data_IF_665245567854
#
_entry.id   IF_665245567854
#
_cell.length_a   1.000
_cell.length_b   1.000
_cell.length_c   1.000
_cell.angle_alpha   90.00
_cell.angle_beta   90.00
_cell.angle_gamma   90.00
#
_symmetry.space_group_name_H-M   'P 1'
#
loop_
_entity.id
_entity.type
_entity.pdbx_description
1 polymer ?
#
# COMPACT_ATOMS: atom_id res chain seq x y z
N UNK A 1 6.92 -24.41 -14.41
CA UNK A 1 7.72 -23.68 -13.18
C UNK A 1 7.51 -22.18 -13.86
N UNK A 2 6.65 -21.77 -13.30
CA UNK A 2 5.49 -20.49 -13.39
C UNK A 2 6.43 -19.38 -12.52
N UNK A 3 7.30 -18.51 -13.69
CA UNK A 3 8.29 -17.47 -12.81
C UNK A 3 7.43 -16.30 -12.46
N UNK A 4 6.98 -15.68 -11.65
CA UNK A 4 6.71 -15.20 -11.15
C UNK A 4 6.11 -13.58 -11.94
N UNK A 5 5.35 -12.63 -12.05
CA UNK A 5 5.21 -11.39 -12.78
C UNK A 5 6.64 -10.47 -12.80
N UNK A 6 6.45 -10.27 -10.97
CA UNK A 6 8.05 -9.42 -10.79
C UNK A 6 9.00 -10.05 -10.75
N UNK A 7 9.93 -11.43 -11.29
CA UNK A 7 10.69 -12.28 -11.53
C UNK A 7 10.80 -12.15 -12.66
N UNK A 8 10.10 -11.32 -13.45
CA UNK A 8 10.66 -11.20 -15.42
C UNK A 8 10.43 -9.78 -15.62
N UNK A 9 11.40 -8.46 -14.42
CA UNK A 9 11.22 -7.51 -14.66
C UNK A 9 10.49 -6.46 -14.89
N UNK A 10 9.19 -6.84 -15.00
CA UNK A 10 7.96 -5.92 -15.29
C UNK A 10 7.96 -5.04 -14.15
N UNK A 11 8.24 -4.02 -14.64
CA UNK A 11 7.77 -3.20 -13.92
C UNK A 11 6.35 -2.98 -13.21
N UNK A 12 5.96 -3.13 -12.01
CA UNK A 12 4.65 -3.34 -11.24
C UNK A 12 4.24 -1.91 -10.46
N UNK A 13 3.24 -1.18 -10.95
CA UNK A 13 2.61 -0.03 -10.67
C UNK A 13 1.28 -0.56 -9.69
N UNK A 14 1.34 0.05 -8.30
CA UNK A 14 -0.28 0.01 -7.98
C UNK A 14 -0.81 1.53 -8.21
N UNK A 15 -2.10 1.94 -8.15
CA UNK A 15 -2.96 2.48 -7.68
C UNK A 15 -4.25 1.91 -6.25
N UNK A 16 -4.15 3.02 -5.55
CA UNK A 16 -5.07 2.58 -4.76
C UNK A 16 -6.12 4.30 -4.53
N UNK A 17 -7.12 3.79 -3.70
CA UNK A 17 -7.63 4.72 -2.98
C UNK A 17 -7.13 5.63 -1.88
N UNK A 18 -7.23 7.11 -1.85
CA UNK A 18 -6.72 7.72 -0.86
C UNK A 18 -7.32 7.47 1.06
N UNK A 19 -7.34 5.86 1.16
CA UNK A 19 -7.71 5.76 2.71
C UNK A 19 -7.26 5.14 2.99
N UNK A 20 -7.55 4.32 4.30
CA UNK A 20 -6.46 3.49 5.56
C UNK A 20 -7.09 2.32 4.51
N UNK A 21 -8.31 1.38 3.76
CA UNK A 21 -7.84 0.70 3.15
C UNK A 21 -7.04 0.34 1.73
N UNK A 22 -6.88 1.11 0.75
CA UNK A 22 -6.38 1.48 -0.05
C UNK A 22 -4.84 1.37 0.07
N UNK A 23 -3.94 1.95 1.65
CA UNK A 23 -3.66 2.30 1.68
C UNK A 23 -2.80 0.12 1.90
N UNK A 24 -3.64 -0.02 3.06
CA UNK A 24 -3.59 -1.63 3.56
C UNK A 24 -3.24 -2.59 2.21
N UNK A 25 -4.07 -2.41 0.95
CA UNK A 25 -3.75 -2.99 -0.48
C UNK A 25 -2.40 -2.94 -0.66
N UNK A 26 -2.19 -1.70 -0.87
CA UNK A 26 -0.58 -1.25 -1.51
C UNK A 26 0.42 -1.98 -0.88
N UNK A 27 0.60 -1.69 1.11
CA UNK A 27 1.33 -2.59 1.97
C UNK A 27 1.44 -3.79 1.66
N UNK A 28 0.48 -4.53 1.43
CA UNK A 28 0.07 -6.32 1.64
C UNK A 28 0.73 -6.80 -0.11
N UNK A 29 0.40 -5.67 -1.07
CA UNK A 29 0.87 -6.41 -2.21
C UNK A 29 2.45 -5.85 -2.36
N UNK A 30 3.33 -4.88 -1.78
CA UNK A 30 4.22 -4.90 -1.70
C UNK A 30 5.62 -5.91 -1.13
N UNK A 31 4.77 -5.80 0.38
CA UNK A 31 5.49 -6.51 1.47
C UNK A 31 5.08 -7.68 2.39
N UNK A 32 3.73 -8.47 1.90
CA UNK A 32 3.27 -9.34 1.91
C UNK A 32 2.36 -9.03 2.83
N UNK A 33 1.19 -10.15 3.15
CA UNK A 33 0.45 -10.16 4.29
C UNK A 33 0.75 -11.27 5.52
N UNK A 34 0.26 -10.84 6.55
CA UNK A 34 0.66 -12.18 7.78
C UNK A 34 -0.49 -13.13 7.38
N UNK A 35 -1.77 -12.39 6.78
CA UNK A 35 -2.70 -14.17 6.35
C UNK A 35 -2.46 -14.74 5.35
N UNK A 36 -1.35 -14.21 5.24
CA UNK A 36 -0.94 -15.10 3.79
C UNK A 36 0.79 -16.17 4.19
N UNK A 37 1.23 -16.00 5.74
CA UNK A 37 2.90 -16.24 6.38
C UNK A 37 3.14 -15.56 5.28
N UNK A 38 3.15 -14.38 4.45
CA UNK A 38 4.49 -13.75 3.79
C UNK A 38 5.05 -14.76 2.79
N UNK A 39 3.97 -16.08 2.14
CA UNK A 39 4.60 -16.76 1.28
C UNK A 39 5.29 -16.27 0.49
N UNK A 40 6.79 -16.74 -0.32
CA UNK A 40 7.55 -16.60 -1.29
C UNK A 40 6.61 -15.90 -2.22
N UNK A 41 6.88 -15.07 -3.80
CA UNK A 41 5.85 -14.80 -4.68
C UNK A 41 4.97 -14.31 -4.58
N UNK A 42 3.88 -13.87 -3.43
CA UNK A 42 2.64 -14.17 -2.91
C UNK A 42 3.01 -12.09 -3.10
N UNK A 43 4.09 -11.37 -3.16
CA UNK A 43 4.01 -9.82 -3.10
C UNK A 43 5.33 -9.65 -4.44
N UNK A 44 5.33 -8.22 -4.40
CA UNK A 44 5.89 -8.04 -5.67
C UNK A 44 6.59 -6.30 -5.04
N UNK A 45 7.63 -6.87 -4.22
CA UNK A 45 8.95 -6.07 -3.26
C UNK A 45 9.18 -4.93 -4.22
N UNK A 46 9.17 -5.24 -6.00
CA UNK A 46 9.25 -3.48 -6.79
C UNK A 46 8.33 -3.43 -7.22
N UNK A 47 7.07 -3.61 -6.47
CA UNK A 47 6.15 -2.54 -6.73
C UNK A 47 6.15 -1.18 -6.42
N UNK A 48 6.14 -0.24 -7.47
CA UNK A 48 6.16 1.52 -6.87
C UNK A 48 4.54 1.68 -6.60
N UNK A 49 4.49 2.72 -5.58
CA UNK A 49 2.75 3.21 -5.27
C UNK A 49 2.94 4.35 -5.97
N UNK A 50 1.87 4.58 -7.09
CA UNK A 50 1.86 5.48 -7.87
C UNK A 50 1.00 6.59 -6.71
N UNK A 51 0.33 6.34 -6.05
CA UNK A 51 -0.78 7.21 -5.41
C UNK A 51 -2.09 6.19 -5.52
N UNK A 52 -3.19 6.69 -5.11
CA UNK A 52 -3.31 8.86 -4.53
C UNK A 52 -2.90 8.90 -3.34
N UNK A 53 -2.11 9.55 -3.22
CA UNK A 53 -1.45 10.20 -1.60
C UNK A 53 -2.51 11.44 -1.36
N UNK A 54 -2.37 11.50 -0.23
CA UNK A 54 -3.11 13.54 0.58
C UNK A 54 -2.50 14.10 -0.44
N UNK A 55 -1.19 14.24 -0.74
CA UNK A 55 -0.89 15.11 -1.16
C UNK A 55 -0.80 15.64 -3.01
N UNK A 56 -1.69 14.88 -4.02
CA UNK A 56 -2.12 15.01 -4.97
C UNK A 56 -3.75 15.29 -5.09
N UNK A 57 -4.08 15.05 -3.76
CA UNK A 57 -5.50 15.95 -3.59
C UNK A 57 -5.38 17.53 -3.69
N UNK A 58 -4.04 18.11 -3.10
CA UNK A 58 -4.19 19.35 -3.34
C UNK A 58 -3.28 19.82 -4.49
N UNK A 59 -2.31 18.86 -5.38
CA UNK A 59 -1.63 19.32 -6.48
C UNK A 59 -2.95 19.12 -7.74
N UNK A 60 -4.02 18.33 -7.72
CA UNK A 60 -4.72 17.95 -8.41
C UNK A 60 -5.89 19.00 -8.53
N UNK A 61 -5.59 19.73 -7.59
CA UNK A 61 -7.36 20.89 -7.07
C UNK A 61 -8.35 20.02 -7.22
N UNK A 62 -8.29 18.44 -6.40
CA UNK A 62 -8.92 17.75 -6.24
C UNK A 62 -10.42 18.60 -5.08
N UNK A 63 -11.26 18.88 -5.25
CA UNK A 63 -12.37 19.44 -4.74
C UNK A 63 -12.68 17.96 -3.45
N UNK A 64 -12.35 18.66 -2.00
CA UNK A 64 -12.61 17.86 -1.12
C UNK A 64 -13.83 18.09 -0.41
N UNK A 65 -14.83 18.59 -0.90
CA UNK A 65 -15.72 18.83 0.04
C UNK A 65 -16.89 17.39 -0.20
N UNK A 66 -16.72 16.09 -0.89
CA UNK A 66 -17.35 15.05 -0.88
C UNK A 66 -16.20 14.01 -0.71
N UNK A 67 -15.35 14.57 0.40
CA UNK A 67 -14.30 13.07 1.41
C UNK A 67 -15.03 12.97 2.01
N UNK A 68 -15.25 11.65 2.80
CA UNK A 68 -15.83 11.80 3.99
C UNK A 68 -14.20 11.51 5.10
N UNK A 69 -14.43 11.63 6.39
CA UNK A 69 -13.80 12.02 7.50
C UNK A 69 -13.58 10.45 7.40
N UNK A 70 -12.11 10.24 7.77
CA UNK A 70 -11.71 9.06 8.25
C UNK A 70 -12.44 8.63 9.80
N UNK A 71 -12.78 7.24 9.96
CA UNK A 71 -13.70 6.63 11.26
C UNK A 71 -12.24 5.97 11.97
N UNK A 72 -12.99 5.60 13.42
CA UNK A 72 -12.02 5.69 14.38
C UNK A 72 -11.36 4.49 13.89
N UNK A 73 -11.63 3.24 13.00
CA UNK A 73 -11.03 2.13 12.46
C UNK A 73 -10.35 2.50 11.51
N UNK A 74 -10.38 3.39 10.00
CA UNK A 74 -9.26 3.88 9.56
C UNK A 74 -8.11 4.42 10.25
N UNK A 75 -8.11 5.64 11.31
CA UNK A 75 -7.04 5.59 11.70
C UNK A 75 -6.38 4.54 12.71
N UNK A 76 -7.05 3.33 13.29
CA UNK A 76 -6.74 2.44 13.54
C UNK A 76 -5.76 1.38 13.16
N UNK A 77 -6.17 1.47 11.78
CA UNK A 77 -5.78 0.49 10.60
C UNK A 77 -4.48 1.22 10.21
N UNK A 78 -4.32 2.78 10.02
CA UNK A 78 -3.17 3.24 9.28
C UNK A 78 -2.07 3.49 10.48
N UNK A 79 -2.62 3.56 11.82
CA UNK A 79 -1.63 3.41 13.23
C UNK A 79 -0.79 2.20 12.99
N UNK A 80 -1.68 0.85 12.78
CA UNK A 80 -1.22 -0.52 12.74
C UNK A 80 -0.37 -0.56 11.67
N UNK A 81 -0.31 0.00 10.31
CA UNK A 81 0.22 0.03 9.38
C UNK A 81 1.46 0.77 9.40
N UNK A 82 2.02 1.92 10.00
CA UNK A 82 2.93 2.88 9.97
C UNK A 82 3.90 2.15 11.44
N UNK A 83 3.56 1.13 12.09
CA UNK A 83 4.77 0.31 13.15
C UNK A 83 5.09 -0.61 11.74
N UNK A 84 4.32 -1.41 10.76
CA UNK A 84 4.71 -2.47 9.79
C UNK A 84 5.94 -1.49 9.09
N UNK A 85 5.25 -0.31 8.54
CA UNK A 85 6.12 -0.13 7.82
C UNK A 85 7.93 0.29 8.51
N UNK A 86 7.94 0.84 9.70
CA UNK A 86 9.20 0.88 10.32
C UNK A 86 9.81 -0.27 10.88
N UNK A 87 9.24 -1.31 11.17
CA UNK A 87 9.98 -2.39 11.56
C UNK A 87 10.27 -3.08 9.51
N UNK A 88 9.89 -3.04 8.76
CA UNK A 88 10.08 -3.45 7.37
C UNK A 88 11.71 -2.12 6.68
N UNK A 89 11.70 -1.22 7.43
CA UNK A 89 12.93 -0.40 7.37
C UNK A 89 13.94 -0.95 7.81
N UNK A 90 13.85 -1.59 9.72
CA UNK A 90 15.06 -1.83 9.89
C UNK A 90 15.84 -3.60 9.75
N UNK A 91 14.75 -4.05 8.89
CA UNK A 91 15.23 -5.28 8.57
C UNK A 91 16.30 -5.43 7.08
N UNK A 92 17.11 -4.23 6.87
CA UNK A 92 17.86 -4.06 6.05
C UNK A 92 19.35 -3.36 6.32
#
# INVERSE_FOLDING_TARGET
>A
MYSNLWERCVPIYIITDCDAAGYAIGIEYKYGSQNTGFYEGSHASTAIWLGLSPQDLDHFNISTNMLSNMTGQDHALVAGMLVLDDISHEEK
#
